data_IF_606409381499
#
_entry.id   IF_606409381499
#
_cell.length_a   1.000
_cell.length_b   1.000
_cell.length_c   1.000
_cell.angle_alpha   90.00
_cell.angle_beta   90.00
_cell.angle_gamma   90.00
#
_symmetry.space_group_name_H-M   'P 1'
#
loop_
_entity.id
_entity.type
_entity.pdbx_description
1 polymer ?
#
# COMPACT_ATOMS: atom_id res chain seq x y z
N UNK A 1 80.70 -32.89 -2.21
CA UNK A 1 80.01 -31.65 -3.37
C UNK A 1 79.43 -31.02 -2.73
N UNK A 2 79.99 -30.17 -2.40
CA UNK A 2 80.59 -28.25 -3.30
C UNK A 2 79.26 -27.89 -3.58
N UNK A 3 78.91 -26.41 -3.60
CA UNK A 3 79.52 -25.56 -3.29
C UNK A 3 78.29 -24.56 -2.80
N UNK A 4 78.65 -23.62 -2.03
CA UNK A 4 78.69 -21.99 -1.87
C UNK A 4 78.29 -21.34 -2.97
N UNK A 5 77.58 -20.51 -2.42
CA UNK A 5 77.46 -18.92 -1.89
C UNK A 5 76.44 -18.12 -2.70
N UNK A 6 76.20 -16.69 -1.57
CA UNK A 6 77.15 -15.86 -1.84
C UNK A 6 75.71 -14.82 -1.15
N UNK A 7 76.64 -13.99 -0.27
CA UNK A 7 76.05 -12.82 0.07
C UNK A 7 75.30 -11.43 -0.98
N UNK A 8 74.37 -11.32 -1.12
CA UNK A 8 73.94 -9.88 -1.40
C UNK A 8 73.37 -9.12 -0.52
N UNK A 9 74.23 -8.52 0.36
CA UNK A 9 73.95 -7.23 0.98
C UNK A 9 73.18 -6.19 -0.14
N UNK A 10 72.33 -5.55 0.01
CA UNK A 10 71.45 -4.84 -0.79
C UNK A 10 71.25 -3.83 0.15
N UNK A 11 71.73 -2.33 0.51
CA UNK A 11 71.39 -1.04 0.75
C UNK A 11 69.65 -1.11 0.85
N UNK A 12 69.72 -0.80 2.27
CA UNK A 12 68.87 0.60 2.95
C UNK A 12 68.72 1.53 2.15
N UNK A 13 68.14 1.76 0.92
CA UNK A 13 67.56 2.86 0.77
C UNK A 13 67.10 4.09 1.56
N UNK A 14 67.46 4.79 1.50
CA UNK A 14 67.09 6.24 2.96
C UNK A 14 65.62 6.85 2.45
N UNK A 15 64.84 6.25 3.09
CA UNK A 15 63.57 6.92 3.21
C UNK A 15 63.73 8.88 2.99
N UNK A 16 63.17 9.62 2.45
CA UNK A 16 63.60 11.32 2.16
C UNK A 16 62.33 11.70 3.51
N UNK A 17 63.35 12.39 3.95
CA UNK A 17 62.65 12.93 5.17
C UNK A 17 61.41 13.78 5.08
N UNK A 18 59.76 13.94 5.15
CA UNK A 18 59.31 14.73 6.13
C UNK A 18 59.17 15.95 4.73
N UNK A 19 58.06 15.20 3.76
CA UNK A 19 56.75 16.38 3.20
C UNK A 19 56.29 17.13 4.60
N UNK A 20 56.49 18.19 4.44
CA UNK A 20 55.81 19.10 4.99
C UNK A 20 54.63 19.52 4.91
N UNK A 21 53.77 18.94 5.54
CA UNK A 21 52.20 19.10 5.33
C UNK A 21 51.89 21.00 5.30
N UNK A 22 52.08 21.23 4.50
CA UNK A 22 51.62 22.63 3.31
C UNK A 22 50.08 22.98 4.49
N UNK A 23 50.02 23.46 5.91
CA UNK A 23 48.94 23.37 6.47
C UNK A 23 47.99 24.48 5.67
N UNK A 24 46.56 23.99 4.97
CA UNK A 24 45.79 25.01 3.81
C UNK A 24 45.40 26.43 4.66
N UNK A 25 45.79 27.41 3.78
CA UNK A 25 45.51 28.59 4.07
C UNK A 25 44.13 28.80 4.20
N UNK A 26 43.36 29.44 5.83
CA UNK A 26 42.00 29.41 6.13
C UNK A 26 41.13 30.16 4.88
N UNK A 27 41.65 30.49 4.17
CA UNK A 27 40.42 31.32 3.11
C UNK A 27 39.81 30.27 2.10
N UNK A 28 40.09 28.78 2.39
CA UNK A 28 39.60 27.92 1.50
C UNK A 28 38.14 27.27 2.49
N UNK A 29 38.13 27.29 3.66
CA UNK A 29 37.16 26.98 4.46
C UNK A 29 35.79 27.39 4.00
N UNK A 30 36.10 28.83 3.80
CA UNK A 30 34.84 30.30 3.42
C UNK A 30 34.14 29.58 2.27
N UNK A 31 34.98 29.46 1.54
CA UNK A 31 34.72 28.77 0.36
C UNK A 31 33.54 27.16 -0.07
N UNK A 32 34.71 26.13 1.06
CA UNK A 32 33.42 25.01 1.70
C UNK A 32 32.01 24.87 2.10
N UNK A 33 32.22 26.18 3.04
CA UNK A 33 30.96 26.13 3.62
C UNK A 33 30.05 26.85 3.03
N UNK A 34 30.19 27.85 2.26
CA UNK A 34 29.53 28.42 1.26
C UNK A 34 28.94 27.28 0.11
N UNK A 35 29.72 26.51 -0.28
CA UNK A 35 29.00 25.20 -1.47
C UNK A 35 28.22 24.18 -0.67
N UNK A 36 28.71 24.35 0.36
CA UNK A 36 27.62 23.29 1.39
C UNK A 36 26.00 24.05 1.61
N UNK A 37 26.25 25.17 1.92
CA UNK A 37 25.17 26.13 2.25
C UNK A 37 24.19 26.03 0.71
N UNK A 38 25.11 26.39 -0.19
CA UNK A 38 24.17 26.56 -1.51
C UNK A 38 23.47 25.25 -1.81
N UNK A 39 24.43 23.97 -1.71
CA UNK A 39 23.73 22.73 -1.81
C UNK A 39 22.52 22.58 -1.19
N UNK A 40 22.64 22.70 0.21
CA UNK A 40 21.40 22.43 1.13
C UNK A 40 20.17 23.36 0.48
N UNK A 41 20.16 24.72 0.27
CA UNK A 41 19.14 25.28 -0.31
C UNK A 41 18.83 24.87 -1.65
N UNK A 42 19.48 24.40 -2.29
CA UNK A 42 19.25 23.86 -3.65
C UNK A 42 17.93 22.66 -3.22
N UNK A 43 18.47 21.82 -2.32
CA UNK A 43 17.59 20.31 -2.31
C UNK A 43 16.22 20.97 -1.30
N UNK A 44 16.65 22.01 -0.32
CA UNK A 44 15.33 22.42 0.52
C UNK A 44 14.11 23.02 -0.53
N UNK A 45 14.63 23.81 -1.43
CA UNK A 45 14.07 24.23 -2.37
C UNK A 45 13.18 23.07 -4.03
N UNK A 46 14.02 22.21 -3.72
CA UNK A 46 13.77 20.89 -4.70
C UNK A 46 12.73 20.41 -4.17
N UNK A 47 12.75 20.43 -2.99
CA UNK A 47 11.69 19.40 -1.64
C UNK A 47 10.52 20.39 -1.55
N UNK A 48 10.49 21.50 -1.55
CA UNK A 48 9.44 22.65 -1.37
C UNK A 48 8.71 22.30 -2.53
N UNK A 49 9.09 21.78 -4.08
CA UNK A 49 8.42 21.78 -5.43
C UNK A 49 7.61 19.95 -5.19
N UNK A 50 8.25 19.61 -4.91
CA UNK A 50 8.39 18.01 -5.28
C UNK A 50 7.42 17.55 -3.95
N UNK A 51 7.38 18.07 -3.07
CA UNK A 51 5.50 17.78 -1.64
C UNK A 51 4.34 18.01 -2.00
N UNK A 52 4.24 19.22 -2.46
CA UNK A 52 2.73 19.46 -2.79
C UNK A 52 2.35 18.40 -3.96
N UNK A 53 3.35 17.63 -5.16
CA UNK A 53 3.07 16.91 -5.86
C UNK A 53 2.06 15.82 -5.45
N UNK A 54 2.63 15.60 -4.62
CA UNK A 54 2.74 13.76 -3.62
C UNK A 54 0.67 14.10 -3.96
N UNK A 55 -0.09 13.45 -4.30
CA UNK A 55 -1.87 13.07 -4.29
C UNK A 55 -1.71 12.92 -2.43
N UNK A 56 -2.63 13.76 -2.91
CA UNK A 56 -3.61 13.94 -1.12
C UNK A 56 -4.75 13.14 -1.57
N UNK A 57 -5.10 12.04 -0.84
CA UNK A 57 -6.40 11.25 -1.21
C UNK A 57 -6.19 9.78 -2.08
N UNK A 58 -7.14 8.76 -2.03
CA UNK A 58 -7.43 7.60 -2.68
C UNK A 58 -7.30 8.21 -4.45
N UNK A 59 -6.25 7.03 -4.48
CA UNK A 59 -5.97 7.36 -6.02
C UNK A 59 -6.92 6.10 -6.79
N UNK A 60 -7.32 6.43 -8.12
CA UNK A 60 -7.67 5.50 -8.92
C UNK A 60 -7.69 3.67 -8.32
N UNK A 61 -6.51 3.67 -8.25
CA UNK A 61 -5.48 2.35 -8.30
C UNK A 61 -6.09 1.76 -6.86
N UNK A 62 -6.09 2.99 -5.90
CA UNK A 62 -6.25 2.59 -4.48
C UNK A 62 -7.69 2.11 -4.53
N UNK A 63 -8.45 2.87 -4.82
CA UNK A 63 -9.84 2.52 -5.27
C UNK A 63 -10.66 1.37 -5.65
N UNK A 64 -10.07 0.91 -6.52
CA UNK A 64 -9.75 -0.54 -6.83
C UNK A 64 -9.05 -2.13 -6.21
N UNK A 65 -8.51 -1.66 -5.32
CA UNK A 65 -7.59 -1.84 -4.89
C UNK A 65 -8.67 -2.59 -3.15
N UNK A 66 -9.26 -1.49 -2.57
CA UNK A 66 -10.55 -1.31 -1.75
C UNK A 66 -11.64 -2.56 -2.86
N UNK A 67 -12.05 -2.42 -3.59
CA UNK A 67 -13.31 -3.40 -4.32
C UNK A 67 -12.68 -4.75 -4.34
N UNK A 68 -11.43 -4.80 -4.55
CA UNK A 68 -10.76 -6.03 -5.21
C UNK A 68 -10.53 -6.88 -3.36
N UNK A 69 -10.47 -6.08 -2.26
CA UNK A 69 -10.39 -6.52 -1.04
C UNK A 69 -11.79 -6.77 -0.29
N UNK A 70 -12.89 -5.94 -0.22
CA UNK A 70 -14.19 -6.24 -0.19
C UNK A 70 -14.26 -7.50 -1.15
N UNK A 71 -14.43 -7.77 -2.40
CA UNK A 71 -14.78 -8.62 -2.90
C UNK A 71 -13.83 -10.58 -2.75
N UNK A 72 -12.62 -10.25 -1.95
CA UNK A 72 -11.63 -11.28 -1.45
C UNK A 72 -12.37 -11.65 0.06
N UNK A 73 -12.61 -10.52 0.89
CA UNK A 73 -13.44 -11.10 1.73
C UNK A 73 -14.57 -11.59 1.85
N UNK A 74 -15.46 -11.26 1.07
CA UNK A 74 -16.97 -11.76 0.86
C UNK A 74 -17.11 -12.87 -0.06
N UNK A 75 -15.47 -13.05 -0.82
CA UNK A 75 -15.58 -14.92 -1.33
C UNK A 75 -14.69 -15.66 -0.54
N UNK A 76 -14.06 -15.26 1.13
CA UNK A 76 -13.41 -16.22 2.12
C UNK A 76 -15.12 -16.19 2.78
N UNK A 77 -15.98 -15.78 3.14
CA UNK A 77 -16.86 -15.87 3.73
C UNK A 77 -17.73 -16.97 3.30
N UNK A 78 -18.24 -16.83 1.68
CA UNK A 78 -18.45 -17.52 1.07
C UNK A 78 -18.13 -18.95 1.41
N UNK A 79 -16.59 -18.99 0.90
CA UNK A 79 -15.73 -20.08 1.08
C UNK A 79 -16.12 -21.25 2.30
N UNK A 80 -16.06 -19.93 3.27
CA UNK A 80 -16.12 -20.51 4.86
C UNK A 80 -17.21 -21.28 5.56
N UNK A 81 -18.50 -20.13 4.31
CA UNK A 81 -20.50 -20.82 4.64
C UNK A 81 -20.24 -22.64 4.57
N UNK A 82 -19.76 -22.80 2.65
CA UNK A 82 -19.65 -23.64 2.38
C UNK A 82 -18.80 -24.72 3.35
N UNK A 83 -17.82 -24.52 3.52
CA UNK A 83 -16.94 -25.48 4.64
C UNK A 83 -17.41 -26.13 5.91
N UNK A 84 -17.77 -24.89 6.28
CA UNK A 84 -18.63 -25.03 8.00
C UNK A 84 -20.15 -25.59 7.76
N UNK A 85 -20.67 -25.41 6.73
CA UNK A 85 -21.89 -26.14 6.60
C UNK A 85 -22.87 -25.29 7.39
N UNK A 86 -22.89 -23.74 7.75
CA UNK A 86 -23.67 -23.29 8.41
C UNK A 86 -23.07 -21.65 7.48
N UNK A 87 -24.65 -21.00 7.86
CA UNK A 87 -24.71 -19.55 7.10
C UNK A 87 -23.35 -18.60 8.05
N UNK A 88 -23.06 -17.98 6.88
CA UNK A 88 -22.19 -16.60 7.39
C UNK A 88 -22.57 -15.47 6.73
N UNK A 89 -22.25 -14.07 7.09
CA UNK A 89 -22.28 -13.09 6.96
C UNK A 89 -21.46 -12.19 6.95
N UNK A 90 -21.40 -11.68 5.68
CA UNK A 90 -20.62 -10.49 5.58
C UNK A 90 -21.12 -9.21 5.77
N UNK A 91 -20.55 -8.33 7.07
CA UNK A 91 -21.61 -7.11 7.10
C UNK A 91 -20.75 -5.87 6.81
N UNK A 92 -21.86 -5.08 6.45
CA UNK A 92 -21.49 -3.80 5.28
C UNK A 92 -21.80 -2.59 6.71
N UNK A 93 -21.36 -1.50 7.05
CA UNK A 93 -21.64 -0.21 7.92
C UNK A 93 -21.44 0.70 7.21
N UNK A 94 -22.58 1.21 6.08
CA UNK A 94 -22.20 2.02 5.10
C UNK A 94 -22.00 3.61 6.36
N UNK A 95 -22.11 3.54 7.15
CA UNK A 95 -21.71 4.97 7.90
C UNK A 95 -20.61 5.19 8.31
N UNK A 96 -20.10 4.09 8.64
CA UNK A 96 -18.36 4.12 9.35
C UNK A 96 -17.77 3.62 8.11
N UNK A 97 -18.23 3.44 6.72
CA UNK A 97 -17.40 3.05 5.79
C UNK A 97 -16.71 1.69 6.00
N UNK A 98 -17.23 0.48 7.04
CA UNK A 98 -16.42 -0.50 6.75
C UNK A 98 -17.04 -1.83 7.05
N UNK A 99 -16.82 -3.03 6.17
CA UNK A 99 -16.46 -4.35 5.83
C UNK A 99 -16.10 -5.13 6.53
N UNK A 100 -16.89 -5.96 7.73
CA UNK A 100 -16.76 -6.84 8.20
C UNK A 100 -16.73 -8.62 7.69
N UNK A 101 -16.10 -9.36 7.67
CA UNK A 101 -15.75 -10.74 7.55
C UNK A 101 -16.42 -11.23 8.73
N UNK A 102 -17.85 -12.52 8.23
CA UNK A 102 -18.69 -13.20 9.42
C UNK A 102 -17.75 -14.49 9.78
N UNK A 103 -16.71 -15.32 8.87
CA UNK A 103 -15.81 -16.20 9.02
C UNK A 103 -14.10 -15.93 9.79
N UNK A 104 -13.86 -14.22 9.85
CA UNK A 104 -12.46 -13.91 10.42
C UNK A 104 -13.19 -13.09 11.14
N UNK A 105 -11.79 -12.33 11.72
CA UNK A 105 -11.51 -11.37 12.07
C UNK A 105 -11.14 -10.33 11.21
N UNK A 106 -11.92 -9.84 10.11
CA UNK A 106 -10.84 -9.39 9.38
C UNK A 106 -12.07 -8.18 8.67
N UNK A 107 -11.35 -6.77 8.82
CA UNK A 107 -12.10 -5.79 8.75
C UNK A 107 -11.78 -5.01 7.52
N UNK A 108 -12.05 -4.17 6.50
CA UNK A 108 -11.98 -3.45 5.28
C UNK A 108 -11.92 -2.10 5.63
N UNK A 109 -11.54 -1.06 6.29
CA UNK A 109 -12.16 0.38 6.55
C UNK A 109 -11.79 1.06 5.42
N UNK A 110 -12.52 1.78 4.87
CA UNK A 110 -12.72 2.77 3.20
C UNK A 110 -12.30 3.87 3.97
N UNK A 111 -10.88 5.14 3.49
CA UNK A 111 -10.89 6.31 4.04
C UNK A 111 -12.25 7.38 3.48
N UNK A 112 -12.40 8.33 4.24
CA UNK A 112 -13.37 9.35 4.67
C UNK A 112 -13.76 9.91 2.78
N UNK A 113 -12.55 10.09 1.63
CA UNK A 113 -13.07 10.75 0.55
C UNK A 113 -14.04 9.59 -0.24
N UNK A 114 -13.71 8.42 0.31
CA UNK A 114 -14.89 7.24 -0.70
C UNK A 114 -15.86 6.91 0.10
N UNK A 115 -16.78 6.95 -0.59
CA UNK A 115 -18.65 6.59 -0.64
C UNK A 115 -18.38 5.00 -0.34
N UNK A 116 -19.06 4.61 0.24
CA UNK A 116 -19.32 3.30 -0.10
C UNK A 116 -20.95 3.44 0.43
N UNK A 117 -21.95 2.52 -0.55
CA UNK A 117 -22.76 2.62 -0.65
C UNK A 117 -23.12 0.58 -0.86
N UNK A 118 -24.66 0.59 -0.76
CA UNK A 118 -25.45 -0.33 -0.84
C UNK A 118 -26.47 -0.70 -1.32
N UNK A 119 -26.73 -1.54 -2.30
CA UNK A 119 -28.39 -2.19 -3.17
C UNK A 119 -28.40 -3.21 -2.57
N UNK A 120 -29.42 -3.66 -1.72
CA UNK A 120 -29.19 -5.19 -1.59
C UNK A 120 -30.88 -5.57 -1.00
N UNK A 121 -31.12 -6.65 -1.51
CA UNK A 121 -32.97 -7.12 -1.13
C UNK A 121 -33.28 -6.85 0.50
N UNK A 122 -34.33 -6.51 1.19
CA UNK A 122 -34.94 -6.51 1.95
C UNK A 122 -34.28 -7.78 3.03
N UNK A 123 -33.88 -8.70 2.32
CA UNK A 123 -33.47 -9.79 2.94
C UNK A 123 -32.49 -9.61 3.50
N UNK A 124 -31.50 -8.65 3.03
CA UNK A 124 -30.00 -8.32 3.61
C UNK A 124 -29.83 -7.47 4.82
N UNK A 125 -31.68 -7.04 4.73
CA UNK A 125 -31.04 -5.68 6.28
C UNK A 125 -30.98 -6.11 7.03
N UNK A 126 -30.30 -5.90 7.58
CA UNK A 126 -29.33 -6.25 9.89
C UNK A 126 -30.26 -4.79 10.54
N UNK A 127 -30.00 -3.79 10.22
CA UNK A 127 -30.73 -2.93 10.75
C UNK A 127 -30.51 -1.41 9.63
N UNK A 128 -30.67 -0.22 10.34
CA UNK A 128 -31.03 0.88 9.47
C UNK A 128 -29.58 1.27 9.09
N UNK A 129 -28.94 1.23 7.64
CA UNK A 129 -27.73 1.58 7.42
C UNK A 129 -26.56 0.67 7.95
N UNK A 130 -27.02 -0.56 7.75
CA UNK A 130 -26.50 -1.84 8.29
C UNK A 130 -26.73 -2.85 7.33
N UNK A 131 -25.91 -3.67 6.39
CA UNK A 131 -26.45 -4.62 5.63
C UNK A 131 -25.41 -5.89 6.11
N UNK A 132 -25.83 -7.08 5.32
CA UNK A 132 -26.09 -8.32 5.90
C UNK A 132 -25.86 -9.43 4.86
N UNK A 133 -24.77 -9.10 3.69
CA UNK A 133 -24.99 -10.25 2.69
C UNK A 133 -24.79 -11.76 3.36
N UNK A 134 -26.07 -12.27 3.43
CA UNK A 134 -25.77 -13.92 4.25
C UNK A 134 -25.29 -15.13 3.24
N UNK A 135 -24.51 -15.90 3.29
CA UNK A 135 -23.86 -16.96 2.61
C UNK A 135 -24.36 -17.96 3.07
N UNK A 136 -25.66 -18.34 2.16
CA UNK A 136 -25.98 -20.44 2.71
C UNK A 136 -24.60 -21.23 2.53
N UNK A 137 -24.50 -22.56 3.21
CA UNK A 137 -23.70 -23.59 2.99
C UNK A 137 -24.01 -24.14 1.59
N UNK A 138 -24.90 -24.16 0.48
CA UNK A 138 -25.34 -24.50 -0.63
C UNK A 138 -25.03 -23.53 -1.62
N UNK A 139 -23.49 -22.07 -1.14
CA UNK A 139 -23.28 -21.33 -2.13
C UNK A 139 -24.51 -19.95 -2.22
N UNK A 140 -25.80 -20.19 -2.11
CA UNK A 140 -26.65 -18.91 -2.15
C UNK A 140 -26.22 -18.05 -1.37
N UNK A 141 -26.52 -16.60 -1.82
CA UNK A 141 -26.45 -15.58 -0.72
C UNK A 141 -28.08 -15.14 -0.85
N UNK A 142 -28.32 -13.69 -0.23
CA UNK A 142 -29.56 -13.00 -0.27
C UNK A 142 -29.16 -11.57 -1.19
N UNK A 143 -28.48 -11.72 -1.97
CA UNK A 143 -27.72 -10.88 -2.90
C UNK A 143 -27.74 -8.90 -3.04
N UNK A 144 -26.17 -8.82 -3.23
CA UNK A 144 -26.14 -7.24 -3.16
C UNK A 144 -25.33 -6.64 -4.40
N UNK A 145 -25.36 -5.47 -4.38
CA UNK A 145 -24.25 -4.85 -5.17
C UNK A 145 -23.81 -3.45 -3.96
N UNK A 146 -22.30 -3.74 -4.08
CA UNK A 146 -21.81 -2.90 -2.60
C UNK A 146 -21.09 -1.63 -4.52
N UNK A 147 -21.05 -0.81 -3.28
CA UNK A 147 -20.48 0.46 -4.67
C UNK A 147 -19.71 0.77 -3.54
N UNK A 148 -18.35 1.02 -4.35
CA UNK A 148 -16.73 2.10 -3.66
C UNK A 148 -16.82 3.09 -4.86
N UNK A 149 -17.36 4.18 -4.31
CA UNK A 149 -17.02 5.57 -5.10
C UNK A 149 -16.78 6.55 -4.89
N UNK A 150 -15.93 6.98 -5.75
CA UNK A 150 -15.05 8.46 -5.40
C UNK A 150 -14.88 9.37 -6.48
N UNK A 151 -15.99 10.64 -6.50
CA UNK A 151 -16.10 11.32 -7.71
C UNK A 151 -17.18 10.34 -8.78
N UNK A 152 -16.48 10.31 -9.79
CA UNK A 152 -17.60 9.56 -11.13
C UNK A 152 -16.94 8.55 -11.03
N UNK A 153 -15.58 8.03 -10.21
CA UNK A 153 -15.59 6.81 -10.76
C UNK A 153 -16.24 5.74 -9.27
N UNK A 154 -17.01 4.89 -9.68
CA UNK A 154 -17.98 3.59 -9.28
C UNK A 154 -17.46 2.65 -9.07
N UNK A 155 -16.69 1.55 -8.44
CA UNK A 155 -16.74 0.48 -8.36
C UNK A 155 -17.74 -0.27 -8.14
N UNK A 156 -18.27 -1.02 -8.61
CA UNK A 156 -18.86 -2.29 -7.83
C UNK A 156 -19.08 -3.33 -7.70
N UNK A 157 -19.40 -4.21 -6.53
CA UNK A 157 -19.02 -5.58 -6.30
C UNK A 157 -20.48 -6.24 -6.14
N UNK A 158 -21.11 -7.05 -7.63
CA UNK A 158 -21.97 -7.90 -7.33
C UNK A 158 -22.03 -9.18 -6.49
N UNK A 159 -23.02 -9.54 -6.02
CA UNK A 159 -23.20 -10.89 -5.52
C UNK A 159 -24.61 -11.09 -5.53
N UNK A 160 -23.94 -12.42 -6.61
CA UNK A 160 -25.51 -12.80 -7.18
C UNK A 160 -26.18 -13.89 -6.38
N UNK A 161 -27.25 -13.78 -6.07
CA UNK A 161 -28.64 -14.01 -4.78
C UNK A 161 -28.32 -15.70 -5.16
N UNK A 162 -28.20 -16.20 -6.38
CA UNK A 162 -28.67 -17.59 -6.75
C UNK A 162 -27.47 -18.53 -6.62
N UNK A 163 -26.51 -18.08 -7.25
CA UNK A 163 -25.06 -18.30 -7.27
C UNK A 163 -23.95 -17.90 -6.02
N UNK A 164 -24.00 -17.11 -5.06
CA UNK A 164 -23.35 -16.48 -4.35
C UNK A 164 -22.05 -15.91 -5.59
N UNK A 165 -21.94 -16.19 -6.33
CA UNK A 165 -20.86 -15.44 -7.46
C UNK A 165 -20.35 -13.88 -6.86
N UNK A 166 -19.28 -13.59 -6.77
CA UNK A 166 -19.02 -12.56 -6.52
C UNK A 166 -17.89 -11.77 -7.61
N UNK A 167 -18.47 -10.48 -8.05
CA UNK A 167 -17.85 -10.20 -9.72
C UNK A 167 -17.83 -8.64 -9.24
N UNK A 168 -16.60 -8.05 -10.16
CA UNK A 168 -15.96 -6.56 -9.61
C UNK A 168 -16.26 -6.32 -11.10
N UNK A 169 -17.25 -5.03 -11.06
CA UNK A 169 -17.58 -4.25 -11.93
C UNK A 169 -16.57 -2.75 -11.79
N UNK A 170 -15.45 -2.82 -12.85
CA UNK A 170 -15.00 -1.90 -12.85
C UNK A 170 -16.17 -0.45 -13.43
N UNK A 171 -15.52 1.17 -13.19
CA UNK A 171 -16.35 1.99 -13.48
C UNK A 171 -15.95 2.10 -14.91
N UNK A 172 -17.19 2.21 -15.99
CA UNK A 172 -17.19 2.45 -16.99
C UNK A 172 -16.14 3.51 -17.50
N UNK A 173 -15.21 3.57 -18.83
CA UNK A 173 -14.74 4.79 -18.92
C UNK A 173 -16.35 5.85 -19.73
N UNK A 174 -16.55 6.49 -19.27
CA UNK A 174 -17.59 7.41 -20.38
C UNK A 174 -17.05 7.96 -21.18
#
# INVERSE_FOLDING_TARGET
MAAMGELAMLAISRFPAASTWRKPRSSQAGVILLDVVLTLAIFGLMALLVLPSLPRGTTPSRQGAYAAQIAALMKNDRTAAARQGREIATRVDVANRRVFSGSADTTVTLPSDVRLDVIASQLCADQPGRFANRFAPDGRSCGAVVHVAKGELDWRIRVNWLTGMIDIVAPGRG
#
